data_IF_409686237641
#
_entry.id   IF_409686237641
#
_cell.length_a   1.000
_cell.length_b   1.000
_cell.length_c   1.000
_cell.angle_alpha   90.00
_cell.angle_beta   90.00
_cell.angle_gamma   90.00
#
_symmetry.space_group_name_H-M   'P 1'
#
loop_
_entity.id
_entity.type
_entity.pdbx_description
1 polymer ?
#
# COMPACT_ATOMS: atom_id res chain seq x y z
N UNK A 1 0.78 23.39 -7.06
CA UNK A 1 1.06 22.39 -5.90
C UNK A 1 2.81 22.38 -5.77
N UNK A 2 3.12 22.55 -4.47
CA UNK A 2 4.71 22.25 -3.74
C UNK A 2 5.01 20.74 -4.69
N UNK A 3 5.73 20.70 -5.01
CA UNK A 3 6.91 19.13 -5.67
C UNK A 3 6.73 18.15 -4.07
N UNK A 4 5.49 17.71 -3.75
CA UNK A 4 5.57 16.72 -2.82
C UNK A 4 5.49 15.43 -3.52
N UNK A 5 6.46 14.34 -2.59
CA UNK A 5 6.56 13.22 -3.25
C UNK A 5 5.65 12.03 -4.10
N UNK A 6 6.25 11.36 -5.60
CA UNK A 6 5.36 10.99 -6.11
C UNK A 6 5.23 9.80 -6.19
N UNK A 7 5.60 8.79 -4.93
CA UNK A 7 5.27 7.26 -4.65
C UNK A 7 3.88 7.32 -3.90
N UNK A 8 3.10 6.72 -4.38
CA UNK A 8 2.10 5.84 -4.23
C UNK A 8 1.90 4.80 -3.20
N UNK A 9 2.04 4.26 -3.34
CA UNK A 9 2.41 2.76 -2.52
C UNK A 9 4.24 2.66 -2.00
N UNK A 10 4.54 2.42 -1.08
CA UNK A 10 6.22 2.58 -0.44
C UNK A 10 6.18 1.19 0.11
N UNK A 11 5.74 0.69 -0.45
CA UNK A 11 6.15 -0.94 -0.24
C UNK A 11 7.56 -1.24 -0.94
N UNK A 12 7.50 -1.01 -2.22
CA UNK A 12 9.02 -1.25 -2.73
C UNK A 12 10.01 -0.43 -1.83
N UNK A 13 9.36 1.09 -1.38
CA UNK A 13 10.63 1.65 -0.54
C UNK A 13 11.45 0.76 0.56
N UNK A 14 9.77 0.20 1.28
CA UNK A 14 9.98 -0.26 2.80
C UNK A 14 11.12 -1.40 2.41
N UNK A 15 10.81 -2.80 1.39
CA UNK A 15 11.08 -3.74 1.18
C UNK A 15 12.96 -3.52 0.78
N UNK A 16 13.59 -2.41 -0.41
CA UNK A 16 14.46 -1.96 -0.40
C UNK A 16 14.98 -1.28 0.76
N UNK A 17 14.57 -0.54 1.74
CA UNK A 17 15.19 -0.09 3.11
C UNK A 17 15.10 -1.37 3.88
N UNK A 18 14.54 -2.55 4.18
CA UNK A 18 15.16 -3.81 4.59
C UNK A 18 16.39 -4.53 4.49
N UNK A 19 16.15 -4.57 2.65
CA UNK A 19 17.69 -4.98 2.64
C UNK A 19 18.57 -4.33 2.65
N UNK A 20 19.01 -3.01 2.81
CA UNK A 20 20.00 -2.04 3.13
C UNK A 20 20.31 -2.49 4.64
N UNK A 21 18.91 -2.50 5.71
CA UNK A 21 19.69 -2.72 6.96
C UNK A 21 19.72 -4.23 7.14
N UNK A 22 19.49 -5.10 6.53
CA UNK A 22 20.52 -6.49 6.57
C UNK A 22 21.85 -6.53 6.37
N UNK A 23 22.15 -5.84 5.27
CA UNK A 23 23.70 -5.97 4.43
C UNK A 23 24.47 -4.69 4.85
N UNK A 24 23.97 -3.35 4.96
CA UNK A 24 24.65 -2.54 5.66
C UNK A 24 24.56 -2.23 6.77
N UNK A 25 25.13 -2.26 8.16
CA UNK A 25 24.83 -1.69 9.31
C UNK A 25 24.53 -0.24 9.21
N UNK A 26 25.86 0.66 8.38
CA UNK A 26 25.35 1.98 8.59
C UNK A 26 24.15 2.77 7.92
N UNK A 27 23.40 1.42 7.23
CA UNK A 27 21.93 2.36 6.77
C UNK A 27 20.74 2.27 8.16
N UNK A 28 21.11 1.69 9.01
CA UNK A 28 20.20 1.58 10.55
C UNK A 28 20.38 2.93 10.73
N UNK A 29 19.59 3.97 10.82
CA UNK A 29 20.13 5.43 11.44
C UNK A 29 19.01 5.82 12.74
N UNK A 30 19.01 5.64 13.32
CA UNK A 30 18.62 5.41 14.96
C UNK A 30 17.34 6.45 14.89
N UNK A 31 17.76 7.95 14.38
CA UNK A 31 17.10 8.91 15.25
C UNK A 31 15.92 9.88 14.02
N UNK A 32 16.31 9.45 13.00
CA UNK A 32 15.09 9.75 11.97
C UNK A 32 14.31 8.19 11.27
N UNK A 33 13.07 8.69 10.72
CA UNK A 33 12.22 7.75 9.95
C UNK A 33 12.00 8.14 9.08
N UNK A 34 13.27 9.02 7.97
CA UNK A 34 13.13 9.05 6.67
C UNK A 34 13.38 7.38 5.79
N UNK A 35 12.76 7.45 5.13
CA UNK A 35 12.74 6.31 3.80
C UNK A 35 13.05 4.80 5.18
N UNK A 36 12.12 4.50 5.67
CA UNK A 36 12.25 3.94 7.02
C UNK A 36 13.08 3.86 7.63
N UNK A 37 13.85 4.61 7.93
CA UNK A 37 14.92 4.89 9.24
C UNK A 37 16.04 4.85 8.25
N UNK A 38 16.43 4.63 7.15
CA UNK A 38 17.64 4.53 6.28
C UNK A 38 18.40 5.92 6.04
N UNK A 39 17.19 6.71 6.05
CA UNK A 39 17.75 8.38 5.71
C UNK A 39 17.67 8.66 4.46
N UNK A 40 17.68 7.50 3.48
CA UNK A 40 17.35 7.75 2.11
C UNK A 40 16.17 8.32 2.25
N UNK A 41 15.85 8.90 0.69
CA UNK A 41 14.45 9.88 0.62
C UNK A 41 13.06 8.81 0.14
N UNK A 42 12.19 8.45 0.74
CA UNK A 42 11.10 7.26 -0.34
C UNK A 42 11.05 7.31 -1.73
N UNK A 43 11.65 8.15 -2.24
CA UNK A 43 11.38 8.22 -3.89
C UNK A 43 12.57 7.64 -4.66
N UNK A 44 14.12 7.74 -3.63
CA UNK A 44 15.01 7.39 -4.08
C UNK A 44 14.50 5.60 -4.01
N UNK A 45 14.62 5.48 -2.52
CA UNK A 45 14.31 3.80 -2.11
C UNK A 45 13.47 2.65 -2.85
N UNK A 46 11.92 3.79 -3.05
CA UNK A 46 10.99 2.69 -4.24
C UNK A 46 11.83 2.49 -5.95
N UNK A 47 12.95 3.03 -6.44
CA UNK A 47 13.41 2.79 -7.71
C UNK A 47 14.99 2.23 -7.35
N UNK A 48 15.25 1.99 -5.76
CA UNK A 48 16.91 1.60 -5.83
C UNK A 48 17.34 0.96 -6.57
N UNK A 49 16.73 -0.58 -6.52
CA UNK A 49 16.65 -1.83 -7.27
C UNK A 49 17.29 -1.42 -8.94
N UNK A 50 16.96 0.02 -9.55
CA UNK A 50 16.85 -0.05 -10.73
C UNK A 50 18.02 1.02 -10.78
N UNK A 51 18.48 1.97 -10.15
CA UNK A 51 19.64 2.78 -9.73
C UNK A 51 20.91 2.12 -10.15
N UNK A 52 21.86 2.38 -11.10
CA UNK A 52 23.51 2.25 -11.19
C UNK A 52 23.96 2.96 -9.48
N UNK A 53 25.35 2.25 -9.48
CA UNK A 53 26.11 2.63 -8.26
C UNK A 53 26.25 4.12 -8.31
N UNK A 54 26.42 4.81 -9.81
CA UNK A 54 26.67 6.46 -9.79
C UNK A 54 25.75 7.01 -9.53
N UNK A 55 24.57 7.09 -9.67
CA UNK A 55 23.47 7.97 -9.72
C UNK A 55 23.66 8.87 -9.18
N UNK A 56 23.21 10.31 -9.43
CA UNK A 56 23.06 11.13 -8.71
C UNK A 56 22.53 11.53 -7.60
N UNK A 57 21.40 10.48 -6.99
CA UNK A 57 20.61 10.79 -6.10
C UNK A 57 20.86 9.73 -5.05
N UNK A 58 22.36 8.98 -5.23
CA UNK A 58 23.16 7.90 -4.52
C UNK A 58 24.52 9.37 -3.78
N UNK A 59 24.37 10.80 -4.27
CA UNK A 59 25.79 11.01 -4.07
C UNK A 59 26.11 11.55 -1.98
N UNK A 60 24.94 11.70 -2.00
CA UNK A 60 24.88 12.05 -0.08
C UNK A 60 24.75 10.42 0.39
N UNK A 61 24.48 9.37 -0.48
CA UNK A 61 24.52 8.11 0.18
C UNK A 61 25.94 7.09 -0.17
N UNK A 62 27.00 7.83 0.03
CA UNK A 62 28.16 7.06 -0.66
C UNK A 62 28.36 5.54 -0.15
N UNK A 63 27.56 4.88 0.76
CA UNK A 63 28.04 3.95 1.24
C UNK A 63 26.99 2.81 0.87
N UNK A 64 25.98 3.71 0.55
CA UNK A 64 24.99 2.66 -0.79
C UNK A 64 25.10 2.40 -1.84
N UNK A 65 26.10 3.85 -2.26
CA UNK A 65 26.45 3.89 -3.81
C UNK A 65 28.13 2.55 -3.63
N UNK A 66 28.54 2.59 -2.77
CA UNK A 66 29.58 1.78 -2.67
C UNK A 66 29.07 -0.16 -2.71
N UNK A 67 28.03 -0.20 -1.62
CA UNK A 67 27.45 -0.68 -1.48
C UNK A 67 26.91 -2.50 -3.35
N UNK A 68 26.19 -0.84 -3.93
CA UNK A 68 25.88 -1.15 -5.45
C UNK A 68 26.64 -1.72 -6.36
N UNK A 69 27.54 -1.08 -6.13
CA UNK A 69 29.36 -1.66 -7.05
C UNK A 69 28.96 -3.23 -6.66
N UNK A 70 29.43 -4.07 -6.01
CA UNK A 70 29.21 -5.37 -5.72
C UNK A 70 27.90 -6.05 -5.53
N UNK A 71 26.72 -5.12 -5.26
CA UNK A 71 25.40 -6.33 -5.02
C UNK A 71 24.40 -5.47 -5.88
N UNK A 72 23.12 -6.42 -5.97
CA UNK A 72 22.15 -6.20 -6.34
C UNK A 72 21.16 -5.67 -5.61
N UNK A 73 19.97 -4.72 -5.37
CA UNK A 73 19.19 -5.07 -4.71
C UNK A 73 17.73 -6.37 -5.87
N UNK A 74 16.98 -7.09 -4.52
CA UNK A 74 16.13 -7.43 -5.45
C UNK A 74 15.01 -7.02 -6.09
N UNK A 75 14.71 -7.87 -7.35
CA UNK A 75 13.94 -6.76 -8.36
C UNK A 75 12.47 -7.41 -7.87
N UNK A 76 11.26 -6.71 -8.17
CA UNK A 76 9.73 -7.32 -8.92
C UNK A 76 10.11 -8.56 -9.47
N UNK A 77 9.56 -9.51 -8.93
CA UNK A 77 9.25 -10.97 -10.17
C UNK A 77 7.75 -10.68 -11.10
N UNK A 78 8.16 -11.42 -11.21
CA UNK A 78 6.54 -12.04 -12.33
C UNK A 78 5.70 -12.81 -11.62
N UNK A 79 6.42 -13.73 -11.01
CA UNK A 79 5.31 -14.88 -10.46
C UNK A 79 5.44 -14.86 -8.85
N UNK A 80 4.64 -15.49 -8.16
CA UNK A 80 4.35 -15.53 -7.00
C UNK A 80 5.12 -16.73 -6.57
N UNK A 81 6.52 -16.83 -5.62
CA UNK A 81 6.66 -17.43 -4.79
C UNK A 81 6.40 -17.98 -3.76
N UNK A 82 6.50 -17.02 -3.07
CA UNK A 82 5.50 -17.39 -1.90
C UNK A 82 3.92 -17.47 -1.76
N UNK A 83 3.66 -17.83 -0.02
CA UNK A 83 2.17 -18.11 -0.17
C UNK A 83 1.46 -16.30 -0.45
N UNK A 84 0.02 -16.33 -0.73
CA UNK A 84 -0.45 -15.42 -1.42
C UNK A 84 -1.40 -15.26 0.11
N UNK A 85 -1.90 -14.23 0.54
CA UNK A 85 -2.76 -14.07 1.47
C UNK A 85 -4.40 -15.04 1.49
N UNK A 86 -4.01 -15.39 3.05
CA UNK A 86 -5.44 -16.74 3.46
C UNK A 86 -5.63 -16.20 5.11
N UNK A 87 -6.56 -15.07 4.85
CA UNK A 87 -7.32 -14.79 6.09
C UNK A 87 -8.21 -13.54 6.10
N UNK A 88 -7.82 -12.46 6.55
CA UNK A 88 -9.18 -11.46 7.32
C UNK A 88 -8.72 -10.03 7.47
N UNK A 89 -8.53 -8.78 6.87
CA UNK A 89 -8.45 -8.09 6.83
C UNK A 89 -8.96 -7.35 7.87
N UNK A 90 -8.72 -6.69 8.74
CA UNK A 90 -9.47 -6.01 9.90
C UNK A 90 -9.39 -4.28 9.74
N UNK A 91 -9.91 -3.26 9.40
CA UNK A 91 -9.73 -2.10 9.21
C UNK A 91 -9.59 -1.74 11.04
N UNK A 92 -8.79 -0.78 11.31
CA UNK A 92 -8.31 -0.32 12.25
C UNK A 92 -9.14 1.47 12.08
N UNK A 93 -10.12 1.96 13.02
CA UNK A 93 -10.41 2.79 13.36
C UNK A 93 -9.39 3.87 14.73
N UNK A 94 -8.52 4.55 14.11
CA UNK A 94 -7.39 5.15 15.21
C UNK A 94 -7.90 6.60 15.59
N UNK A 95 -7.50 6.84 16.85
CA UNK A 95 -8.14 8.04 17.22
C UNK A 95 -6.36 8.37 17.89
N UNK A 96 -5.89 9.45 16.87
CA UNK A 96 -4.72 9.92 17.15
C UNK A 96 -4.96 11.36 18.33
N UNK A 97 -4.13 11.09 19.50
CA UNK A 97 -4.05 12.36 20.67
C UNK A 97 -2.80 13.16 20.70
N UNK A 98 -2.94 14.15 20.15
CA UNK A 98 -1.50 15.09 20.16
C UNK A 98 -1.89 16.20 21.50
N UNK A 99 -0.64 16.63 21.44
CA UNK A 99 -0.77 18.05 22.30
C UNK A 99 -1.78 19.21 21.80
N UNK A 100 -2.27 19.22 20.55
CA UNK A 100 -2.66 20.36 19.83
C UNK A 100 -4.29 19.92 19.44
N UNK A 101 -4.54 18.77 19.48
CA UNK A 101 -5.86 17.98 18.70
C UNK A 101 -5.68 16.95 18.57
N UNK A 102 -6.88 16.24 18.56
CA UNK A 102 -7.15 14.77 18.22
C UNK A 102 -7.24 15.04 16.39
N UNK A 103 -6.81 13.75 16.12
CA UNK A 103 -7.13 13.23 14.58
C UNK A 103 -7.87 12.04 14.28
N UNK A 104 -8.71 11.57 14.32
CA UNK A 104 -9.47 10.29 13.83
C UNK A 104 -10.30 10.60 12.44
N UNK A 105 -10.30 9.30 11.68
CA UNK A 105 -11.39 9.26 10.75
C UNK A 105 -13.26 9.29 11.42
N UNK A 106 -14.29 9.70 10.66
CA UNK A 106 -15.42 9.59 11.01
C UNK A 106 -16.06 8.53 11.29
N UNK A 107 -16.80 7.95 12.04
CA UNK A 107 -17.63 6.73 11.66
C UNK A 107 -18.01 6.71 10.33
N UNK A 108 -18.75 7.51 9.85
CA UNK A 108 -19.74 7.40 8.89
C UNK A 108 -18.74 7.07 8.17
N UNK A 109 -17.45 8.16 7.95
CA UNK A 109 -16.51 7.64 6.79
C UNK A 109 -15.87 6.09 6.99
N UNK A 110 -15.39 6.13 8.05
CA UNK A 110 -14.83 4.52 8.46
C UNK A 110 -15.93 3.15 7.93
N UNK A 111 -17.18 3.55 7.98
CA UNK A 111 -18.30 2.86 7.51
C UNK A 111 -18.38 2.46 6.23
N UNK A 112 -18.25 3.78 5.47
CA UNK A 112 -18.21 3.89 3.70
C UNK A 112 -16.94 2.73 3.18
N UNK A 113 -15.44 3.25 4.06
CA UNK A 113 -14.77 2.54 3.27
C UNK A 113 -14.53 1.18 3.94
N UNK A 114 -15.16 0.75 5.12
CA UNK A 114 -15.37 -0.74 5.16
C UNK A 114 -16.52 -1.09 4.30
N UNK A 115 -17.53 -0.56 3.95
CA UNK A 115 -18.59 -1.17 2.66
C UNK A 115 -17.65 -1.40 1.53
N UNK A 116 -16.89 -0.17 1.16
CA UNK A 116 -16.09 -0.28 0.34
C UNK A 116 -15.12 -1.36 -0.27
N UNK A 117 -14.45 -1.85 1.17
CA UNK A 117 -13.39 -2.84 1.02
C UNK A 117 -14.10 -4.08 0.95
N UNK A 118 -15.69 -4.41 1.09
CA UNK A 118 -15.95 -5.72 1.06
C UNK A 118 -16.51 -5.70 0.10
N UNK A 119 -16.92 -4.97 -0.98
CA UNK A 119 -17.47 -5.41 -2.43
C UNK A 119 -15.93 -4.99 -2.81
N UNK A 120 -14.86 -4.61 -2.66
CA UNK A 120 -13.32 -4.40 -3.84
C UNK A 120 -12.77 -5.64 -3.81
N UNK A 121 -12.98 -6.01 -2.18
CA UNK A 121 -12.51 -7.70 -2.19
C UNK A 121 -12.47 -9.16 -3.01
N UNK A 122 -13.72 -8.80 -3.52
CA UNK A 122 -14.35 -9.81 -4.27
C UNK A 122 -13.74 -9.89 -5.81
N UNK A 123 -13.28 -8.67 -6.44
CA UNK A 123 -12.72 -8.27 -7.50
C UNK A 123 -11.54 -8.65 -7.31
N UNK A 124 -11.19 -8.06 -6.25
CA UNK A 124 -9.68 -7.59 -6.00
C UNK A 124 -9.16 -9.75 -5.87
N UNK A 125 -9.58 -10.35 -5.76
CA UNK A 125 -9.21 -11.87 -5.60
C UNK A 125 -9.51 -12.79 -6.47
N UNK A 126 -10.63 -12.56 -7.41
CA UNK A 126 -10.45 -12.65 -8.67
C UNK A 126 -9.14 -12.55 -9.83
N UNK A 127 -8.82 -11.22 -9.37
CA UNK A 127 -7.46 -11.18 -9.54
C UNK A 127 -6.92 -11.79 -9.69
N UNK A 128 -6.27 -11.71 -7.82
CA UNK A 128 -5.29 -12.51 -7.67
C UNK A 128 -4.86 -13.88 -7.71
N UNK A 129 -5.74 -14.11 -8.28
CA UNK A 129 -5.79 -16.01 -8.53
C UNK A 129 -4.89 -16.19 -10.08
N UNK A 130 -4.90 -15.62 -10.19
CA UNK A 130 -3.78 -15.48 -11.53
C UNK A 130 -2.20 -15.76 -10.96
N UNK A 131 -2.21 -15.23 -9.97
CA UNK A 131 -0.67 -15.59 -8.69
C UNK A 131 -0.73 -16.68 -7.95
N UNK A 132 -2.18 -17.02 -7.51
CA UNK A 132 -2.30 -18.11 -7.14
C UNK A 132 -2.72 -18.47 -5.94
N UNK A 133 -3.75 -19.50 -5.42
CA UNK A 133 -4.78 -19.43 -4.47
C UNK A 133 -4.96 -18.54 -3.02
N UNK A 134 -5.91 -17.68 -3.26
CA UNK A 134 -5.92 -17.03 -1.94
C UNK A 134 -7.47 -17.11 -1.03
N UNK A 135 -7.51 -16.53 -0.16
CA UNK A 135 -8.83 -16.90 0.61
C UNK A 135 -9.23 -15.24 1.26
N UNK A 136 -8.91 -14.46 0.85
CA UNK A 136 -8.91 -12.74 1.56
C UNK A 136 -10.54 -12.71 1.95
N UNK A 137 -10.42 -11.94 3.05
CA UNK A 137 -11.96 -11.31 3.57
C UNK A 137 -11.92 -10.06 4.48
N UNK A 138 -13.21 -9.10 4.45
CA UNK A 138 -12.71 -8.10 5.20
C UNK A 138 -13.75 -8.12 5.97
N UNK A 139 -13.63 -8.14 7.73
CA UNK A 139 -14.17 -8.33 8.66
C UNK A 139 -15.04 -6.77 8.69
N UNK A 140 -16.46 -6.68 8.99
CA UNK A 140 -17.23 -5.78 9.29
C UNK A 140 -17.36 -4.71 10.63
N UNK A 141 -16.49 -5.46 11.22
CA UNK A 141 -16.13 -4.53 13.03
C UNK A 141 -14.86 -3.91 12.43
N UNK A 142 -14.69 -2.50 12.61
CA UNK A 142 -13.68 -1.69 13.39
C UNK A 142 -12.60 -2.72 14.56
N UNK A 143 -11.73 -2.03 14.45
CA UNK A 143 -10.73 -1.98 15.51
C UNK A 143 -10.68 -0.46 15.97
N UNK A 144 -11.38 -0.42 17.26
CA UNK A 144 -11.38 1.07 17.68
C UNK A 144 -9.86 1.10 17.98
N UNK A 145 -8.70 1.97 18.48
CA UNK A 145 -7.58 1.88 19.19
C UNK A 145 -7.18 3.74 19.56
N UNK A 146 -6.39 4.05 20.51
CA UNK A 146 -6.30 5.19 20.58
C UNK A 146 -4.81 5.25 20.76
N UNK A 147 -4.35 6.38 20.23
CA UNK A 147 -2.77 6.26 20.59
C UNK A 147 -2.04 7.78 20.67
N UNK A 148 -1.32 7.77 21.47
CA UNK A 148 -0.50 9.22 21.96
C UNK A 148 0.61 9.56 21.26
N UNK A 149 0.44 10.90 20.53
CA UNK A 149 1.44 11.16 19.52
C UNK A 149 2.35 12.76 20.03
N UNK A 150 3.75 13.13 20.17
CA UNK A 150 4.37 13.94 20.52
C UNK A 150 4.28 15.24 19.81
N UNK A 151 3.93 14.63 18.62
CA UNK A 151 3.45 16.29 17.31
C UNK A 151 2.27 15.50 16.37
N UNK A 152 2.63 15.84 14.89
CA UNK A 152 0.89 15.63 14.14
C UNK A 152 2.02 14.45 12.69
N UNK A 153 3.24 13.62 13.39
CA UNK A 153 4.02 12.44 12.84
C UNK A 153 4.11 11.16 13.87
N UNK A 154 3.81 10.12 13.09
CA UNK A 154 4.59 8.91 13.55
C UNK A 154 5.40 7.69 12.23
N UNK A 155 5.74 7.25 12.95
CA UNK A 155 6.89 6.34 12.11
C UNK A 155 6.52 4.65 12.00
N UNK A 156 7.04 4.30 11.20
CA UNK A 156 6.83 2.66 10.91
C UNK A 156 7.10 1.72 12.08
N UNK A 157 8.20 2.13 12.91
CA UNK A 157 7.97 1.00 14.25
C UNK A 157 6.93 1.52 15.20
N UNK A 158 6.50 2.78 15.09
CA UNK A 158 5.56 3.10 16.27
C UNK A 158 4.22 2.13 15.60
N UNK A 159 3.70 2.61 13.90
CA UNK A 159 2.80 1.69 13.77
C UNK A 159 3.01 -0.13 14.07
N UNK A 160 4.02 -0.45 13.74
CA UNK A 160 4.08 -2.15 14.06
C UNK A 160 3.79 -2.50 15.08
N UNK A 161 4.22 -1.45 15.95
CA UNK A 161 4.29 -1.84 17.59
C UNK A 161 2.23 -1.82 17.68
N UNK A 162 1.65 -0.67 17.37
CA UNK A 162 -0.03 -0.45 17.38
C UNK A 162 -0.36 -1.54 16.55
N UNK A 163 -0.23 -2.25 15.19
CA UNK A 163 -0.87 -2.86 15.00
C UNK A 163 -0.66 -4.55 15.97
N UNK A 164 0.69 -4.74 16.21
CA UNK A 164 0.49 -5.57 17.36
C UNK A 164 -0.15 -5.71 18.48
N UNK A 165 -0.08 -4.49 18.98
CA UNK A 165 -0.89 -3.68 20.12
C UNK A 165 -2.68 -4.47 19.97
N UNK A 166 -3.06 -4.15 18.76
CA UNK A 166 -4.39 -4.08 18.50
C UNK A 166 -4.45 -5.40 17.89
N UNK A 167 -3.57 -6.40 17.59
CA UNK A 167 -3.68 -7.96 17.49
C UNK A 167 -3.96 -8.61 18.12
N UNK A 168 -3.11 -8.43 19.56
CA UNK A 168 -2.96 -8.90 20.64
C UNK A 168 -4.25 -9.05 21.40
N UNK A 169 -4.78 -7.60 21.57
CA UNK A 169 -6.09 -6.84 22.09
C UNK A 169 -7.07 -7.76 21.85
N UNK A 170 -7.15 -8.00 20.67
CA UNK A 170 -8.54 -9.00 19.79
C UNK A 170 -8.13 -10.25 19.33
N UNK A 171 -6.94 -10.79 19.94
CA UNK A 171 -6.86 -12.13 19.73
C UNK A 171 -6.63 -12.96 18.30
N UNK A 172 -6.26 -11.95 17.37
CA UNK A 172 -5.91 -11.78 15.74
C UNK A 172 -5.09 -12.97 15.71
N UNK A 173 -5.45 -14.03 14.30
CA UNK A 173 -4.67 -14.84 14.29
C UNK A 173 -2.83 -14.36 13.46
N UNK A 174 -2.24 -15.05 12.96
CA UNK A 174 -1.15 -14.52 12.28
C UNK A 174 -1.46 -14.77 10.66
N UNK A 175 -2.29 -15.23 10.16
CA UNK A 175 -3.08 -14.66 9.41
C UNK A 175 -3.91 -13.51 9.09
N UNK A 176 -4.19 -12.90 10.20
CA UNK A 176 -5.30 -11.65 9.75
C UNK A 176 -4.18 -10.57 9.13
N UNK A 177 -4.70 -9.28 8.98
CA UNK A 177 -4.17 -8.14 8.44
C UNK A 177 -4.67 -6.78 9.42
N UNK A 178 -3.88 -6.01 9.93
CA UNK A 178 -4.98 -4.90 10.15
C UNK A 178 -4.24 -3.54 9.07
N UNK A 179 -5.36 -2.87 8.51
CA UNK A 179 -5.58 -1.71 7.85
C UNK A 179 -5.69 -0.60 9.12
N UNK A 180 -4.67 0.49 8.82
CA UNK A 180 -4.88 1.36 9.35
C UNK A 180 -4.70 2.33 8.89
N UNK A 181 -6.44 3.05 8.88
CA UNK A 181 -6.54 4.27 8.01
C UNK A 181 -5.64 5.60 8.97
N UNK A 182 -5.08 6.39 7.92
CA UNK A 182 -4.64 7.45 8.29
C UNK A 182 -5.37 8.91 8.32
N UNK A 183 -6.02 10.27 8.76
CA UNK A 183 -6.67 10.87 8.79
C UNK A 183 -5.96 12.14 8.60
N UNK A 184 -6.58 13.00 7.39
CA UNK A 184 -5.95 14.12 6.79
C UNK A 184 -5.14 14.73 8.04
N UNK A 185 -4.60 15.48 8.12
CA UNK A 185 -3.50 16.31 8.69
C UNK A 185 -2.91 15.99 9.71
N UNK A 186 -2.25 14.30 9.75
CA UNK A 186 -1.49 13.41 10.18
C UNK A 186 -0.37 13.74 9.05
N UNK A 187 0.90 12.80 9.26
CA UNK A 187 1.99 12.37 8.34
C UNK A 187 3.12 11.55 8.80
N UNK A 188 2.22 10.25 8.40
CA UNK A 188 3.39 9.18 8.72
C UNK A 188 4.40 9.57 8.02
N UNK A 189 5.82 9.35 8.43
CA UNK A 189 6.90 9.47 7.68
C UNK A 189 7.22 8.96 6.78
N UNK A 190 6.74 7.95 6.44
CA UNK A 190 7.06 7.27 5.15
C UNK A 190 5.10 7.30 4.07
N UNK A 191 4.07 7.49 4.31
CA UNK A 191 3.03 7.86 3.74
C UNK A 191 2.68 9.80 3.64
N UNK A 192 3.29 9.87 2.39
CA UNK A 192 2.60 11.05 1.81
C UNK A 192 1.26 11.39 1.31
N UNK A 193 0.85 11.97 1.23
CA UNK A 193 -0.69 12.29 0.65
C UNK A 193 -0.93 11.05 0.31
N UNK A 194 -2.13 10.97 -1.07
CA UNK A 194 -2.56 9.96 -1.37
C UNK A 194 -1.79 8.80 -2.00
N UNK A 195 -1.30 8.10 -0.50
CA UNK A 195 -0.38 7.07 -0.37
C UNK A 195 -0.57 5.72 0.70
N UNK A 196 -0.24 5.22 0.45
CA UNK A 196 0.00 3.79 1.28
C UNK A 196 1.14 2.93 1.63
N UNK A 197 1.43 2.23 2.07
CA UNK A 197 2.57 0.83 1.55
C UNK A 197 1.60 -0.58 2.98
N UNK A 198 2.09 -1.49 2.67
CA UNK A 198 1.57 -2.83 3.30
C UNK A 198 3.39 -3.51 3.83
N UNK A 199 2.89 -4.08 5.10
CA UNK A 199 4.13 -4.52 5.97
C UNK A 199 3.82 -5.42 6.82
N UNK A 200 5.14 -6.11 7.48
CA UNK A 200 5.03 -7.01 7.94
C UNK A 200 5.36 -6.33 9.80
N UNK A 201 4.30 -6.87 10.61
CA UNK A 201 4.48 -7.03 12.32
C UNK A 201 4.27 -8.43 12.65
N UNK A 202 4.17 -8.73 13.65
CA UNK A 202 3.07 -10.27 14.21
C UNK A 202 2.22 -10.73 13.54
N UNK A 203 0.96 -9.92 12.57
CA UNK A 203 0.10 -9.96 11.59
C UNK A 203 0.59 -9.04 10.61
N UNK A 204 0.21 -9.39 9.13
CA UNK A 204 0.53 -8.27 8.48
C UNK A 204 -0.16 -6.70 8.50
N UNK A 205 0.22 -5.71 8.04
CA UNK A 205 -0.82 -4.72 8.31
C UNK A 205 -0.50 -3.76 6.36
N UNK A 206 -1.48 -2.72 6.73
CA UNK A 206 -1.61 -1.59 5.39
C UNK A 206 -1.43 -0.49 6.36
N UNK A 207 -1.07 0.27 5.95
CA UNK A 207 -1.57 1.70 6.24
C UNK A 207 -1.76 2.48 4.71
N UNK A 208 -3.16 3.04 5.06
CA UNK A 208 -3.72 3.95 3.77
C UNK A 208 -4.09 5.20 4.19
N UNK A 209 -3.70 6.01 3.71
CA UNK A 209 -4.56 7.87 3.97
C UNK A 209 -5.37 8.02 3.51
N UNK A 210 -6.15 9.11 4.10
CA UNK A 210 -7.58 9.46 3.30
C UNK A 210 -7.42 10.95 3.24
N UNK A 211 -7.94 11.43 1.99
CA UNK A 211 -7.59 12.76 1.82
C UNK A 211 -9.05 13.96 1.82
N UNK A 212 -10.21 13.49 1.64
CA UNK A 212 -11.48 14.29 2.04
C UNK A 212 -12.20 13.41 3.17
N UNK A 213 -13.69 14.29 3.60
CA UNK A 213 -14.57 13.58 4.20
C UNK A 213 -15.49 13.30 3.54
N UNK A 214 -16.94 12.94 4.26
CA UNK A 214 -18.25 12.84 3.66
C UNK A 214 -17.44 11.85 2.61
N UNK A 215 -16.98 10.61 2.74
CA UNK A 215 -16.25 9.76 1.44
C UNK A 215 -17.79 9.09 1.01
N UNK A 216 -18.00 8.65 -0.01
CA UNK A 216 -18.95 8.13 -1.47
C UNK A 216 -18.09 6.91 -1.68
N UNK A 217 -18.74 5.55 -1.76
CA UNK A 217 -18.44 4.62 -2.26
C UNK A 217 -18.24 4.47 -3.71
N UNK A 218 -18.27 5.51 -4.35
CA UNK A 218 -18.26 5.89 -5.99
C UNK A 218 -16.62 6.47 -6.26
N UNK A 219 -16.73 7.29 -5.19
CA UNK A 219 -15.00 7.83 -4.54
C UNK A 219 -14.56 8.60 -6.03
N UNK A 220 -14.94 9.56 -6.19
CA UNK A 220 -15.21 10.71 -7.40
C UNK A 220 -14.01 11.32 -7.23
N UNK A 221 -13.69 11.59 -6.21
CA UNK A 221 -12.27 12.34 -5.79
C UNK A 221 -11.17 11.67 -5.81
N UNK A 222 -11.15 10.41 -5.74
CA UNK A 222 -9.87 9.47 -6.03
C UNK A 222 -9.23 10.13 -3.94
N UNK A 223 -10.54 9.94 -2.60
CA UNK A 223 -10.33 10.65 -1.70
C UNK A 223 -9.59 9.12 -0.35
N UNK A 224 -9.76 7.97 -1.13
CA UNK A 224 -9.56 6.84 -0.22
C UNK A 224 -9.24 5.41 -0.95
N UNK A 225 -10.55 5.16 -2.05
CA UNK A 225 -10.72 4.10 -2.31
C UNK A 225 -9.57 3.18 -3.11
N UNK A 226 -8.39 4.46 -3.90
CA UNK A 226 -7.68 4.04 -4.80
C UNK A 226 -6.24 3.39 -3.79
N UNK A 227 -5.41 4.36 -2.92
CA UNK A 227 -5.04 3.45 -1.46
C UNK A 227 -5.49 2.26 -1.14
N UNK A 228 -6.97 2.39 -0.70
CA UNK A 228 -7.17 1.10 -0.33
C UNK A 228 -7.51 -0.03 -0.89
N UNK A 229 -7.64 -0.12 -2.10
CA UNK A 229 -7.59 -1.22 -3.11
C UNK A 229 -6.26 -1.55 -3.17
N UNK A 230 -5.30 -0.17 -3.72
CA UNK A 230 -4.07 -0.73 -4.00
C UNK A 230 -3.16 -1.82 -2.89
N UNK A 231 -3.68 -1.01 -1.37
CA UNK A 231 -2.60 -1.58 -0.54
C UNK A 231 -3.34 -3.35 -0.35
N UNK A 232 -5.19 -3.53 -0.15
CA UNK A 232 -5.29 -4.57 -0.34
C UNK A 232 -4.66 -5.85 -1.49
N UNK A 233 -4.97 -5.11 -2.67
CA UNK A 233 -4.54 -5.99 -4.02
C UNK A 233 -3.02 -6.16 -3.69
N UNK A 234 -1.80 -5.37 -3.52
CA UNK A 234 -0.56 -5.89 -3.38
C UNK A 234 -0.59 -6.69 -2.03
N UNK A 235 -0.88 -6.95 -0.82
CA UNK A 235 -1.21 -7.60 0.29
C UNK A 235 -1.62 -8.81 0.14
N UNK A 236 -2.81 -8.84 -0.17
CA UNK A 236 -3.42 -10.18 -0.81
C UNK A 236 -2.38 -10.89 -1.69
N UNK A 237 -1.20 -10.46 -2.49
CA UNK A 237 -0.35 -11.04 -3.62
C UNK A 237 1.35 -11.42 -2.90
N UNK A 238 0.88 -10.39 -1.54
CA UNK A 238 2.75 -10.23 -1.26
C UNK A 238 2.76 -10.02 0.17
N UNK A 239 1.77 -10.80 1.51
CA UNK A 239 1.40 -10.72 2.38
C UNK A 239 2.68 -10.83 3.22
N UNK A 240 3.99 -10.80 3.14
CA UNK A 240 5.45 -10.96 3.39
C UNK A 240 6.08 -10.17 3.44
N UNK A 241 6.33 -9.38 2.52
CA UNK A 241 6.48 -8.06 2.21
C UNK A 241 8.20 -8.69 2.02
N UNK A 242 8.65 -9.49 1.52
CA UNK A 242 10.19 -10.34 1.63
C UNK A 242 10.90 -10.54 0.45
N UNK A 243 10.37 -9.85 -0.90
CA UNK A 243 10.58 -10.18 -2.56
C UNK A 243 10.56 -11.52 -2.55
N UNK A 244 9.37 -12.51 -2.36
CA UNK A 244 9.05 -13.30 -2.57
C UNK A 244 8.05 -13.10 -3.70
N UNK A 245 7.30 -12.42 -3.47
CA UNK A 245 6.44 -12.11 -4.21
C UNK A 245 6.07 -10.78 -4.98
N UNK A 246 5.60 -10.80 -6.65
CA UNK A 246 5.52 -9.39 -7.38
C UNK A 246 4.51 -8.66 -6.52
N UNK A 247 5.01 -6.70 -6.68
CA UNK A 247 4.21 -6.07 -6.63
C UNK A 247 3.13 -6.07 -7.68
N UNK A 248 1.80 -5.86 -7.51
CA UNK A 248 0.69 -6.03 -8.73
C UNK A 248 0.18 -5.06 -9.14
N UNK A 249 0.22 -4.03 -8.13
CA UNK A 249 -0.61 -2.79 -8.30
C UNK A 249 0.43 -1.52 -9.10
N UNK A 250 1.54 -1.54 -8.33
CA UNK A 250 2.39 -0.62 -8.77
C UNK A 250 2.35 -0.50 -11.05
N UNK A 251 2.80 -1.50 -11.64
CA UNK A 251 3.31 -1.87 -12.88
C UNK A 251 2.21 -0.88 -13.44
N UNK A 252 1.00 -0.53 -12.51
CA UNK A 252 -0.88 0.03 -13.35
C UNK A 252 -1.11 1.35 -12.74
N UNK A 253 0.05 1.81 -11.42
CA UNK A 253 -0.80 3.05 -10.78
C UNK A 253 0.73 4.11 -11.37
N UNK A 254 0.20 5.05 -10.32
CA UNK A 254 1.22 6.70 -10.34
C UNK A 254 2.67 5.99 -10.05
N UNK A 255 3.37 4.84 -9.01
CA UNK A 255 4.26 4.69 -9.18
C UNK A 255 5.45 4.19 -10.17
N UNK A 256 4.62 3.34 -11.75
CA UNK A 256 5.15 3.37 -12.80
C UNK A 256 4.69 4.25 -13.83
N UNK A 257 3.37 4.92 -13.70
CA UNK A 257 2.85 5.03 -15.10
C UNK A 257 1.27 5.48 -15.37
N UNK A 258 0.60 5.63 -15.69
CA UNK A 258 -0.54 6.31 -15.29
C UNK A 258 -1.62 5.57 -14.63
N UNK A 259 -2.88 5.95 -13.57
CA UNK A 259 -3.13 5.06 -13.02
C UNK A 259 -4.51 4.81 -13.83
N UNK A 260 -4.68 3.36 -13.94
CA UNK A 260 -5.30 2.35 -14.15
C UNK A 260 -6.81 1.83 -13.17
N UNK A 261 -8.01 2.14 -13.78
CA UNK A 261 -9.04 1.82 -12.27
C UNK A 261 -9.95 0.62 -13.25
N UNK A 262 -10.32 -0.20 -12.63
CA UNK A 262 -11.21 -1.27 -12.84
C UNK A 262 -12.71 -0.67 -12.17
N UNK A 263 -13.50 -0.20 -13.02
CA UNK A 263 -14.47 -0.15 -12.56
C UNK A 263 -16.09 -1.20 -12.52
N UNK A 264 -16.77 -1.11 -11.58
CA UNK A 264 -17.71 -2.05 -11.55
C UNK A 264 -19.43 -1.39 -11.16
N UNK A 265 -20.24 -1.95 -11.76
CA UNK A 265 -21.25 -1.83 -11.27
C UNK A 265 -21.91 -2.12 -9.83
N UNK A 266 -23.52 -2.00 -9.29
CA UNK A 266 -23.68 -2.19 -8.10
C UNK A 266 -24.15 -3.32 -7.67
N UNK A 267 -23.95 -4.34 -8.49
CA UNK A 267 -23.89 -6.01 -8.26
C UNK A 267 -22.24 -6.50 -8.37
N UNK A 268 -21.21 -5.78 -8.70
CA UNK A 268 -20.02 -5.68 -8.64
C UNK A 268 -19.48 -6.80 -10.01
N UNK A 269 -20.33 -6.26 -11.08
CA UNK A 269 -19.74 -6.75 -12.08
C UNK A 269 -18.58 -6.55 -13.16
N UNK A 270 -18.09 -6.36 -14.08
CA UNK A 270 -16.98 -5.53 -14.69
C UNK A 270 -17.94 -4.34 -15.68
N UNK A 271 -17.07 -3.26 -15.00
CA UNK A 271 -17.81 -2.29 -16.36
C UNK A 271 -16.93 -1.67 -17.81
N UNK A 272 -15.49 -1.78 -17.23
CA UNK A 272 -14.59 -1.67 -18.21
C UNK A 272 -13.46 -1.23 -17.05
N UNK A 273 -12.18 -0.46 -17.93
CA UNK A 273 -10.43 -0.17 -17.39
C UNK A 273 -10.92 1.24 -17.80
N UNK A 274 -10.13 1.89 -17.04
CA UNK A 274 -9.71 3.46 -17.82
C UNK A 274 -8.61 4.24 -16.98
N UNK A 275 -8.34 5.03 -16.87
CA UNK A 275 -7.39 6.14 -16.62
C UNK A 275 -8.25 7.36 -15.96
N UNK A 276 -9.52 7.87 -16.32
CA UNK A 276 -10.54 8.15 -16.37
C UNK A 276 -11.41 8.71 -15.23
N UNK A 277 -11.04 9.38 -14.55
CA UNK A 277 -12.02 9.47 -13.58
C UNK A 277 -13.22 10.78 -13.23
N UNK A 278 -14.49 10.60 -13.11
CA UNK A 278 -15.08 9.69 -13.33
C UNK A 278 -14.84 9.08 -14.94
N UNK A 279 -15.18 7.85 -14.93
CA UNK A 279 -15.28 7.15 -16.24
C UNK A 279 -16.47 7.45 -17.72
N UNK A 280 -16.60 7.41 -18.94
CA UNK A 280 -17.38 7.60 -19.48
C UNK A 280 -18.71 6.73 -19.42
N UNK A 281 -19.02 5.81 -18.30
CA UNK A 281 -19.78 4.74 -18.36
C UNK A 281 -20.41 5.09 -16.65
N UNK A 282 -21.68 4.43 -16.53
CA UNK A 282 -21.98 4.09 -15.47
C UNK A 282 -21.07 3.02 -14.20
N UNK A 283 -21.01 3.38 -12.88
CA UNK A 283 -20.56 2.82 -12.40
C UNK A 283 -20.75 2.94 -10.56
N UNK A 284 -20.31 1.97 -9.51
CA UNK A 284 -21.01 2.30 -8.60
C UNK A 284 -19.30 2.19 -7.52
N UNK A 285 -18.84 1.61 -7.93
CA UNK A 285 -17.16 2.00 -7.20
C UNK A 285 -16.32 1.38 -8.29
N UNK A 286 -14.65 1.33 -7.91
CA UNK A 286 -13.60 1.40 -8.42
C UNK A 286 -12.86 0.35 -7.99
N UNK A 287 -11.90 -0.62 -8.66
CA UNK A 287 -10.38 -0.69 -7.61
C UNK A 287 -8.91 -0.55 -8.40
N UNK A 288 -7.84 -0.27 -7.95
CA UNK A 288 -6.76 0.03 -8.84
C UNK A 288 -6.30 -1.59 -9.26
N UNK A 289 -5.92 -0.94 -10.66
CA UNK A 289 -5.71 -2.39 -11.58
C UNK A 289 -4.22 -2.95 -10.95
N UNK A 290 -4.77 -4.44 -10.91
CA UNK A 290 -3.87 -5.65 -10.48
C UNK A 290 -3.30 -5.92 -12.05
N UNK A 291 -2.11 -6.05 -12.08
CA UNK A 291 -1.02 -6.32 -13.19
C UNK A 291 -1.39 -7.94 -13.73
N UNK A 292 -1.50 -8.07 -14.96
CA UNK A 292 -1.46 -9.52 -15.31
C UNK A 292 -0.03 -9.83 -14.81
N UNK A 293 0.41 -11.23 -14.91
CA UNK A 293 1.89 -11.82 -14.23
C UNK A 293 2.86 -11.39 -15.45
N UNK A 294 2.62 -11.21 -16.40
CA UNK A 294 3.41 -11.05 -18.23
C UNK A 294 3.31 -9.33 -17.90
N UNK A 295 2.90 -8.60 -17.40
CA UNK A 295 3.25 -6.84 -17.24
C UNK A 295 4.14 -7.23 -15.33
N UNK A 296 4.05 -7.46 -14.60
CA UNK A 296 4.55 -7.72 -13.18
C UNK A 296 6.04 -7.33 -12.96
N UNK A 297 7.13 -7.30 -13.86
CA UNK A 297 8.18 -6.69 -13.85
C UNK A 297 8.40 -5.39 -14.91
N UNK A 298 7.41 -4.81 -15.50
CA UNK A 298 7.40 -3.70 -16.77
C UNK A 298 6.56 -2.55 -15.57
N UNK A 299 7.65 -1.72 -15.78
CA UNK A 299 7.30 -0.18 -14.93
C UNK A 299 7.45 0.93 -15.52
N UNK A 300 6.31 1.29 -16.71
CA UNK A 300 5.11 1.15 -16.69
C UNK A 300 4.68 -0.41 -17.47
N UNK A 301 3.74 -1.20 -16.96
CA UNK A 301 3.09 -2.13 -17.76
C UNK A 301 2.42 -1.24 -19.02
N UNK A 302 1.77 -2.41 -20.04
CA UNK A 302 0.70 -2.14 -20.97
C UNK A 302 -0.26 -2.09 -21.06
N UNK A 303 -1.20 -1.32 -21.28
CA UNK A 303 -2.73 -1.31 -21.13
C UNK A 303 -3.59 -2.75 -21.37
N UNK A 304 -2.95 -3.56 -22.22
CA UNK A 304 -3.32 -4.73 -21.79
C UNK A 304 -3.28 -5.88 -20.99
N UNK A 305 -2.36 -5.28 -20.04
CA UNK A 305 -1.85 -6.26 -18.86
C UNK A 305 -2.35 -5.53 -17.37
N UNK A 306 -2.92 -4.31 -17.33
CA UNK A 306 -3.64 -3.27 -16.70
C UNK A 306 -5.30 -3.99 -16.43
N UNK A 307 -5.51 -4.37 -17.70
CA UNK A 307 -6.96 -4.84 -17.96
C UNK A 307 -7.89 -5.67 -17.13
N UNK A 308 -9.32 -5.69 -16.52
CA UNK A 308 -9.66 -7.17 -16.14
C UNK A 308 -9.46 -8.48 -16.53
N UNK A 309 -8.65 -8.60 -15.61
CA UNK A 309 -7.99 -10.25 -16.17
C UNK A 309 -8.69 -11.33 -15.88
N UNK A 310 -10.03 -11.17 -14.96
CA UNK A 310 -10.86 -12.69 -15.03
C UNK A 310 -12.05 -12.55 -16.29
N UNK A 311 -11.66 -11.25 -17.19
CA UNK A 311 -12.48 -11.23 -18.39
C UNK A 311 -14.06 -10.81 -18.06
N UNK A 312 -14.84 -10.52 -18.80
CA UNK A 312 -16.05 -10.10 -18.90
C UNK A 312 -16.43 -11.62 -19.20
N UNK A 313 -17.28 -12.44 -18.79
CA UNK A 313 -18.17 -13.74 -19.08
C UNK A 313 -18.66 -13.90 -20.01
#
# INVERSE_FOLDING_TARGET
MPPGSRVRCGTRALKNAEYLRRHIPEARRKDDDVGFGTGIPTEVLARLHRLPHDDPDLREHEHVAAFLRSHRLPRPTKDANGPLFQGTVHFAQVTFETPSRTYAVTDDDMATIVDYARRAIAPIRQYARQYGPTSAKVAARVIEHTVRLRGTSYTDRQLKSWVNDMAAAKSLPSSACVVVVSPRGLRASNVDANAGYHGKANVAYSVVGVFDTELTLDDRKDAYAMVVSHEIAELVVDPNVNDTNPEVCDPCDLNCGPLHRCYFDASGEYAGTTAALPPPYAYSFYICAVVKPEGAENCPASAANCDYAPGPR
#
